data_IF_776477006874
#
_entry.id   IF_776477006874
#
_cell.length_a   1.000
_cell.length_b   1.000
_cell.length_c   1.000
_cell.angle_alpha   90.00
_cell.angle_beta   90.00
_cell.angle_gamma   90.00
#
_symmetry.space_group_name_H-M   'P 1'
#
loop_
_entity.id
_entity.type
_entity.pdbx_description
1 polymer ?
#
# COMPACT_ATOMS: atom_id res chain seq x y z
N UNK A 1 -0.26 40.38 58.89
CA UNK A 1 -1.73 41.04 58.60
C UNK A 1 -1.83 42.13 57.64
N UNK A 2 -2.24 42.01 56.34
CA UNK A 2 -1.74 42.54 55.15
C UNK A 2 -0.74 42.02 54.42
N UNK A 3 -1.16 40.86 53.43
CA UNK A 3 -2.52 40.99 52.22
C UNK A 3 -2.03 41.84 51.25
N UNK A 4 -1.31 41.56 50.08
CA UNK A 4 -1.31 42.18 49.10
C UNK A 4 -0.89 41.24 47.67
N UNK A 5 -2.09 40.69 47.23
CA UNK A 5 -1.96 41.63 45.80
C UNK A 5 -1.10 41.16 44.51
N UNK A 6 -1.85 39.48 43.98
CA UNK A 6 -1.25 39.92 42.71
C UNK A 6 -1.93 38.48 42.05
N UNK A 7 -2.90 39.19 41.57
CA UNK A 7 -4.03 38.48 40.36
C UNK A 7 -3.37 38.77 38.85
N UNK A 8 -2.85 37.68 38.27
CA UNK A 8 -2.01 37.92 37.04
C UNK A 8 -2.62 36.93 36.28
N UNK A 9 -4.12 37.54 35.28
CA UNK A 9 -4.86 36.82 34.30
C UNK A 9 -4.07 36.60 32.99
N UNK A 10 -3.58 35.55 32.84
CA UNK A 10 -3.24 35.10 31.58
C UNK A 10 -3.95 34.79 30.76
N UNK A 11 -4.62 35.78 29.64
CA UNK A 11 -5.73 35.15 29.00
C UNK A 11 -4.79 34.75 27.47
N UNK A 12 -5.40 33.24 27.45
CA UNK A 12 -4.32 32.58 26.40
C UNK A 12 -5.18 32.42 25.10
N UNK A 13 -5.40 33.35 24.55
CA UNK A 13 -5.90 33.25 22.66
C UNK A 13 -5.94 32.39 21.78
N UNK A 14 -6.25 31.24 22.04
CA UNK A 14 -5.91 30.41 21.06
C UNK A 14 -6.64 30.75 19.57
N UNK A 15 -5.41 30.97 18.31
CA UNK A 15 -5.59 31.49 16.96
C UNK A 15 -5.63 29.99 16.21
N UNK A 16 -7.50 29.19 16.32
CA UNK A 16 -7.37 28.16 15.53
C UNK A 16 -7.18 28.30 13.93
N UNK A 17 -5.86 27.54 13.43
CA UNK A 17 -5.60 27.35 12.16
C UNK A 17 -6.39 26.77 11.18
N UNK A 18 -7.19 27.34 10.42
CA UNK A 18 -7.86 26.31 9.77
C UNK A 18 -7.02 25.97 8.66
N UNK A 19 -6.13 24.44 8.21
CA UNK A 19 -5.55 23.54 7.71
C UNK A 19 -6.52 23.62 6.87
N UNK A 20 -6.48 24.21 5.39
CA UNK A 20 -6.99 23.83 4.12
C UNK A 20 -6.30 22.53 3.71
N UNK A 21 -7.35 21.15 3.72
CA UNK A 21 -6.97 19.79 3.09
C UNK A 21 -6.34 20.55 1.83
N UNK A 22 -4.67 20.24 1.51
CA UNK A 22 -3.95 20.02 0.34
C UNK A 22 -4.27 18.53 0.26
N UNK A 23 -4.57 18.44 -1.37
CA UNK A 23 -4.70 17.62 -2.10
C UNK A 23 -3.34 16.47 -2.39
N UNK A 24 -3.70 15.57 -2.19
CA UNK A 24 -2.77 14.43 -2.07
C UNK A 24 -1.57 14.44 -3.13
N UNK A 25 -0.24 14.96 -2.40
CA UNK A 25 1.14 15.11 -2.28
C UNK A 25 1.62 13.63 -3.60
N UNK A 26 1.69 13.49 -4.63
CA UNK A 26 2.12 12.71 -4.78
C UNK A 26 2.94 11.65 -4.04
N UNK A 27 3.21 10.41 -3.71
CA UNK A 27 3.64 9.57 -3.16
C UNK A 27 4.88 9.71 -3.93
N UNK A 28 5.91 9.82 -2.99
CA UNK A 28 7.29 9.83 -3.40
C UNK A 28 7.32 8.01 -3.16
N UNK A 29 7.67 7.23 -4.56
CA UNK A 29 7.92 6.51 -4.83
C UNK A 29 9.60 6.02 -4.25
N UNK A 30 9.97 5.13 -3.30
CA UNK A 30 11.36 5.38 -3.10
C UNK A 30 12.26 5.24 -4.32
N UNK A 31 12.79 5.45 -4.82
CA UNK A 31 13.48 5.62 -6.13
C UNK A 31 14.83 5.50 -5.41
N UNK A 32 15.02 4.43 -4.44
CA UNK A 32 16.56 4.39 -3.87
C UNK A 32 16.78 2.59 -3.80
N UNK A 33 18.17 2.56 -3.38
CA UNK A 33 18.53 1.22 -3.36
C UNK A 33 18.17 1.13 -1.65
N UNK A 34 17.95 -0.71 -1.72
CA UNK A 34 18.11 -1.27 -0.44
C UNK A 34 18.42 -2.59 -0.32
N UNK A 35 19.29 -2.84 1.21
CA UNK A 35 20.03 -3.80 1.54
C UNK A 35 19.49 -5.12 0.77
N UNK A 36 20.54 -5.76 0.14
CA UNK A 36 20.42 -7.33 -0.33
C UNK A 36 20.06 -8.37 0.86
N UNK A 37 18.92 -8.98 0.20
CA UNK A 37 18.13 -10.14 1.40
C UNK A 37 19.61 -10.72 2.21
N UNK A 38 20.45 -11.38 1.35
CA UNK A 38 21.66 -12.03 2.21
C UNK A 38 22.95 -11.31 1.16
N UNK A 39 24.33 -11.74 2.19
CA UNK A 39 25.08 -11.70 1.60
C UNK A 39 25.68 -12.85 0.61
N UNK A 40 27.12 -12.82 -0.16
CA UNK A 40 27.08 -14.22 -0.68
C UNK A 40 27.82 -15.46 0.16
N UNK A 41 27.97 -14.98 1.51
CA UNK A 41 27.81 -16.13 2.24
C UNK A 41 26.72 -16.99 2.46
N UNK A 42 25.43 -16.44 2.31
CA UNK A 42 24.00 -16.65 2.09
C UNK A 42 23.58 -16.69 3.79
N UNK A 43 23.65 -15.25 4.47
CA UNK A 43 23.48 -15.37 5.93
C UNK A 43 22.46 -14.23 5.20
N UNK A 44 21.55 -14.11 6.34
CA UNK A 44 19.66 -13.20 5.81
C UNK A 44 20.56 -11.41 6.44
N UNK A 45 20.15 -10.81 6.30
CA UNK A 45 20.03 -9.48 6.71
C UNK A 45 19.78 -9.27 7.79
N UNK A 46 20.54 -8.95 8.82
CA UNK A 46 19.72 -8.50 10.37
C UNK A 46 19.77 -6.93 9.85
N UNK A 47 20.05 -6.08 11.21
CA UNK A 47 20.06 -4.52 11.53
C UNK A 47 20.42 -4.15 10.07
N UNK A 48 19.37 -2.84 9.89
CA UNK A 48 19.53 -2.50 8.34
C UNK A 48 19.16 -0.88 8.70
N UNK A 49 20.05 0.51 8.05
CA UNK A 49 20.15 1.58 7.97
C UNK A 49 19.67 2.07 6.74
N UNK A 50 19.65 3.52 6.69
CA UNK A 50 19.94 4.23 5.51
C UNK A 50 19.85 5.47 6.27
N UNK A 51 21.02 6.38 6.28
CA UNK A 51 21.15 7.80 5.48
C UNK A 51 20.85 9.13 5.29
N UNK A 52 20.22 8.22 4.17
CA UNK A 52 19.80 8.84 2.77
C UNK A 52 21.15 9.14 1.80
N UNK A 53 22.41 8.81 2.41
CA UNK A 53 23.88 8.53 1.50
C UNK A 53 24.17 7.50 1.53
N UNK A 54 24.25 6.48 2.68
CA UNK A 54 24.86 5.09 3.13
C UNK A 54 23.72 4.61 3.54
N UNK A 55 23.74 2.95 3.27
CA UNK A 55 23.16 1.88 3.46
C UNK A 55 24.14 1.31 4.24
N UNK A 56 23.78 0.71 5.55
CA UNK A 56 24.42 0.11 6.35
C UNK A 56 23.55 -1.42 6.14
N UNK A 57 24.23 -2.16 6.32
CA UNK A 57 23.31 -3.67 5.78
C UNK A 57 23.93 -4.72 6.90
N UNK A 58 23.88 -5.51 7.83
CA UNK A 58 24.86 -6.92 8.61
C UNK A 58 24.26 -7.76 8.61
N UNK A 59 24.89 -8.54 8.46
CA UNK A 59 24.65 -10.06 7.88
C UNK A 59 25.03 -11.21 9.04
N UNK A 60 24.24 -10.71 9.97
CA UNK A 60 25.06 -11.60 11.42
C UNK A 60 25.03 -13.44 11.28
N UNK A 61 26.08 -14.10 11.58
CA UNK A 61 26.02 -15.29 11.37
C UNK A 61 25.32 -16.36 12.10
N UNK A 62 24.97 -15.81 13.45
CA UNK A 62 24.60 -16.26 14.75
C UNK A 62 23.33 -15.07 15.33
N UNK A 63 22.42 -15.38 16.11
CA UNK A 63 21.30 -14.71 16.63
C UNK A 63 22.35 -13.40 17.73
N UNK A 64 21.79 -12.91 17.97
CA UNK A 64 22.36 -11.69 18.43
C UNK A 64 23.50 -11.67 18.55
N UNK A 65 24.04 -11.36 17.81
CA UNK A 65 25.25 -10.78 17.45
C UNK A 65 25.56 -9.52 17.50
N UNK A 66 26.40 -8.78 17.26
CA UNK A 66 26.47 -6.89 16.80
C UNK A 66 26.89 -6.75 15.26
N UNK A 67 25.71 -6.36 15.17
CA UNK A 67 25.57 -5.69 13.81
C UNK A 67 26.70 -5.17 13.12
N UNK A 68 27.86 -4.72 14.01
CA UNK A 68 29.05 -4.20 13.51
C UNK A 68 29.97 -5.08 13.08
N UNK A 69 29.61 -6.45 13.63
CA UNK A 69 30.76 -7.59 13.27
C UNK A 69 31.12 -8.12 11.41
N UNK A 70 29.72 -8.00 11.18
CA UNK A 70 29.70 -8.31 9.89
C UNK A 70 28.74 -7.62 9.12
N UNK A 71 29.27 -6.21 7.85
CA UNK A 71 28.49 -5.31 7.58
C UNK A 71 28.59 -4.93 6.30
N UNK A 72 28.28 -4.55 5.28
CA UNK A 72 28.51 -3.97 4.86
C UNK A 72 27.99 -2.55 4.36
N UNK A 73 28.49 -1.94 3.58
CA UNK A 73 28.28 -0.50 3.45
C UNK A 73 28.34 -0.13 1.98
N UNK A 74 26.72 0.77 1.52
CA UNK A 74 26.83 0.93 0.10
C UNK A 74 26.03 2.51 -0.33
N UNK A 75 26.60 2.89 -1.53
CA UNK A 75 26.37 4.44 -1.37
C UNK A 75 24.83 3.79 -1.73
N UNK A 76 23.65 4.65 -1.18
CA UNK A 76 22.32 5.34 -1.27
C UNK A 76 21.90 5.52 -2.46
N UNK A 77 23.01 6.29 -3.26
CA UNK A 77 22.28 6.98 -4.85
C UNK A 77 22.65 6.23 -5.92
N UNK A 78 23.95 5.27 -5.30
CA UNK A 78 24.42 4.20 -6.74
C UNK A 78 24.41 3.09 -6.12
N UNK A 79 23.80 2.76 -5.21
CA UNK A 79 24.00 1.14 -4.79
C UNK A 79 25.33 0.33 -4.69
N UNK A 80 26.48 0.83 -4.80
CA UNK A 80 27.61 -0.01 -5.10
C UNK A 80 28.71 0.42 -3.81
N UNK A 81 28.92 -0.72 -3.31
CA UNK A 81 29.36 -1.31 -2.29
C UNK A 81 30.89 0.63 -1.88
N UNK A 82 30.70 0.58 -0.74
CA UNK A 82 31.78 1.58 -0.34
C UNK A 82 32.52 0.78 0.74
N UNK A 83 31.74 0.07 1.68
CA UNK A 83 32.97 -0.88 2.46
C UNK A 83 32.70 -2.19 2.37
N UNK A 84 33.35 -2.97 2.25
CA UNK A 84 33.12 -4.99 2.87
C UNK A 84 33.90 -4.63 3.99
N UNK A 85 33.09 -5.26 4.98
CA UNK A 85 33.21 -5.32 6.46
C UNK A 85 32.60 -6.89 6.47
N UNK A 86 32.68 -7.71 5.75
CA UNK A 86 32.04 -8.84 5.70
C UNK A 86 32.81 -9.89 4.71
N UNK A 87 34.36 -10.08 4.93
CA UNK A 87 35.47 -10.44 4.84
C UNK A 87 35.25 -11.24 2.97
N UNK A 88 34.63 -9.99 2.43
CA UNK A 88 34.43 -10.22 0.76
C UNK A 88 33.41 -10.83 0.50
N UNK A 89 32.01 -11.11 1.64
CA UNK A 89 30.83 -11.22 1.16
C UNK A 89 30.20 -10.37 1.02
N UNK A 90 30.40 -9.70 0.63
CA UNK A 90 29.60 -8.25 0.72
C UNK A 90 29.00 -8.34 -1.04
N UNK A 91 27.71 -8.64 -1.60
CA UNK A 91 26.98 -8.63 -2.70
C UNK A 91 27.96 -6.96 -3.33
N UNK A 92 28.42 -7.08 -4.69
CA UNK A 92 29.03 -5.83 -5.02
C UNK A 92 28.37 -4.42 -5.46
N UNK A 93 27.10 -4.76 -5.16
CA UNK A 93 25.58 -3.86 -5.50
C UNK A 93 24.27 -3.58 -4.55
N UNK A 94 23.99 -2.76 -3.95
CA UNK A 94 22.36 -3.10 -2.89
C UNK A 94 21.56 -2.97 -4.33
N UNK A 95 20.38 -3.60 -3.89
CA UNK A 95 18.85 -3.83 -4.60
C UNK A 95 18.51 -2.14 -4.86
N UNK A 96 18.30 -2.00 -6.30
CA UNK A 96 17.57 -1.01 -7.00
C UNK A 96 16.01 -1.18 -6.54
N UNK A 97 15.67 -0.79 -5.63
CA UNK A 97 13.44 -0.96 -5.39
C UNK A 97 12.91 0.23 -5.87
N UNK A 98 13.73 0.87 -6.41
CA UNK A 98 12.50 1.61 -8.15
C UNK A 98 12.53 0.54 -9.09
N UNK A 99 12.77 -0.59 -9.58
CA UNK A 99 12.97 -1.76 -10.09
C UNK A 99 11.56 -2.59 -9.43
N UNK A 100 11.37 -2.83 -8.21
CA UNK A 100 10.18 -3.41 -7.96
C UNK A 100 9.40 -3.39 -8.62
N UNK A 101 9.15 -4.53 -9.53
CA UNK A 101 8.46 -5.44 -10.51
C UNK A 101 7.17 -4.86 -10.32
N UNK A 102 6.22 -3.58 -10.40
CA UNK A 102 4.94 -3.72 -10.43
C UNK A 102 4.59 -5.40 -10.73
N UNK A 103 4.39 -5.85 -9.14
CA UNK A 103 3.18 -6.77 -8.94
C UNK A 103 2.40 -6.41 -9.94
N UNK A 104 1.94 -7.15 -11.21
CA UNK A 104 0.78 -6.79 -12.16
C UNK A 104 -0.05 -7.56 -10.78
N UNK A 105 -1.28 -6.43 -10.98
CA UNK A 105 -2.27 -6.55 -9.92
C UNK A 105 -3.01 -8.35 -10.38
N UNK A 106 -3.14 -8.89 -9.46
CA UNK A 106 -3.56 -10.23 -9.36
C UNK A 106 -4.76 -9.92 -10.17
N UNK A 107 -4.79 -11.14 -11.38
CA UNK A 107 -6.25 -10.76 -12.20
C UNK A 107 -7.51 -11.10 -11.01
N UNK A 108 -7.76 -9.71 -10.55
CA UNK A 108 -8.96 -10.15 -10.38
C UNK A 108 -9.95 -11.06 -10.88
N UNK A 109 -10.15 -11.86 -9.95
CA UNK A 109 -11.50 -12.68 -10.79
C UNK A 109 -12.43 -12.32 -10.39
N UNK A 110 -12.64 -11.46 -11.70
CA UNK A 110 -14.15 -11.17 -11.84
C UNK A 110 -15.19 -12.12 -11.38
N UNK A 111 -16.13 -11.32 -10.13
CA UNK A 111 -17.12 -11.95 -9.24
C UNK A 111 -18.23 -12.93 -10.65
N UNK A 112 -18.40 -14.02 -10.69
CA UNK A 112 -18.90 -15.20 -11.77
C UNK A 112 -20.24 -13.65 -12.01
N UNK A 113 -20.82 -13.79 -13.18
CA UNK A 113 -21.95 -12.75 -13.57
C UNK A 113 -22.94 -13.86 -13.07
N UNK A 114 -23.64 -13.54 -11.65
CA UNK A 114 -24.87 -13.95 -11.35
C UNK A 114 -25.86 -14.42 -12.52
N UNK A 115 -26.09 -15.19 -12.89
CA UNK A 115 -26.86 -15.70 -14.29
C UNK A 115 -28.26 -14.99 -13.88
N UNK A 116 -28.72 -13.92 -14.69
CA UNK A 116 -29.75 -13.58 -14.80
C UNK A 116 -30.91 -15.19 -15.24
N UNK A 117 -32.31 -14.98 -14.45
CA UNK A 117 -33.20 -15.95 -15.21
C UNK A 117 -33.93 -16.11 -16.07
N UNK A 118 -33.10 -16.80 -17.49
CA UNK A 118 -34.11 -16.94 -18.59
C UNK A 118 -35.73 -16.73 -18.86
N UNK A 119 -35.99 -15.69 -18.79
CA UNK A 119 -37.40 -15.65 -19.23
C UNK A 119 -37.70 -16.65 -20.20
N UNK A 120 -38.18 -18.02 -20.13
CA UNK A 120 -38.62 -18.97 -20.55
C UNK A 120 -40.07 -18.16 -21.68
N UNK A 121 -39.80 -17.93 -22.81
CA UNK A 121 -40.50 -17.91 -23.86
C UNK A 121 -41.88 -18.78 -23.92
N UNK A 122 -43.29 -18.48 -23.70
CA UNK A 122 -44.52 -19.00 -23.63
C UNK A 122 -44.54 -19.73 -24.82
N UNK A 123 -44.74 -20.94 -24.51
CA UNK A 123 -44.94 -22.34 -25.57
C UNK A 123 -46.24 -21.61 -26.49
N UNK A 124 -46.74 -22.32 -27.72
CA UNK A 124 -47.85 -21.54 -28.37
C UNK A 124 -48.61 -22.17 -28.02
N UNK A 125 -49.09 -22.83 -27.28
CA UNK A 125 -50.29 -23.38 -26.46
C UNK A 125 -51.03 -22.05 -25.62
N UNK A 126 -50.44 -21.22 -25.14
CA UNK A 126 -50.68 -20.26 -24.40
C UNK A 126 -51.47 -19.32 -24.82
N UNK A 127 -51.14 -18.75 -26.29
CA UNK A 127 -52.25 -18.39 -27.06
C UNK A 127 -53.10 -18.67 -27.55
N UNK A 128 -53.49 -19.69 -27.57
CA UNK A 128 -55.24 -20.10 -27.57
C UNK A 128 -56.08 -19.94 -26.64
N UNK A 129 -55.77 -19.52 -25.08
CA UNK A 129 -56.21 -19.30 -24.00
C UNK A 129 -56.77 -17.99 -23.94
N UNK A 130 -55.80 -17.44 -24.58
CA UNK A 130 -55.92 -15.90 -24.50
C UNK A 130 -57.08 -14.76 -25.34
N UNK A 131 -56.92 -15.91 -26.81
CA UNK A 131 -58.21 -15.37 -27.75
C UNK A 131 -59.57 -15.54 -27.42
N UNK A 132 -59.81 -16.32 -26.37
CA UNK A 132 -61.19 -16.91 -26.08
C UNK A 132 -61.82 -15.85 -25.36
N UNK A 133 -60.88 -15.06 -24.13
CA UNK A 133 -61.54 -14.13 -23.52
C UNK A 133 -61.55 -12.58 -24.34
N UNK A 134 -61.43 -12.88 -25.30
CA UNK A 134 -61.34 -10.91 -25.91
C UNK A 134 -62.99 -10.57 -26.64
N UNK A 135 -63.57 -12.20 -26.46
CA UNK A 135 -64.93 -11.37 -27.46
C UNK A 135 -66.03 -11.20 -26.17
N UNK A 136 -65.77 -10.73 -25.22
CA UNK A 136 -67.42 -10.54 -24.34
C UNK A 136 -66.77 -8.87 -23.79
N UNK A 137 -67.10 -7.89 -24.40
CA UNK A 137 -67.41 -7.07 -24.08
C UNK A 137 -69.15 -6.41 -24.44
N UNK A 138 -69.80 -6.14 -23.32
CA UNK A 138 -70.78 -4.98 -23.66
C UNK A 138 -70.04 -3.97 -23.25
N UNK A 139 -70.22 -2.52 -24.24
CA UNK A 139 -71.03 -2.07 -24.75
C UNK A 139 -71.57 -0.93 -23.20
N UNK A 140 -71.03 0.26 -23.38
CA UNK A 140 -71.22 1.79 -23.58
C UNK A 140 -72.96 2.12 -22.68
N UNK A 141 -72.27 2.86 -22.09
CA UNK A 141 -73.49 4.31 -22.34
C UNK A 141 -73.17 5.29 -21.60
N UNK A 142 -72.54 6.60 -22.38
CA UNK A 142 -73.06 7.80 -21.59
C UNK A 142 -73.17 8.25 -19.74
#
# INVERSE_FOLDING_TARGET
>A
MYALYFALSALVAFATVHAKPQGGTPSNTPTGFTCPSTDQAAFPLGTNNSDGTTLFCSYPAFAGEDPNDFYCKYSATTGKITQDNDAGFCPGTAVNSGSARRRSPAPQVAAAPVAAPVARAPAPEDLKARSSLKRRLPTEEA
#
